data_IF_175735367529
#
_entry.id   IF_175735367529
#
_cell.length_a   1.000
_cell.length_b   1.000
_cell.length_c   1.000
_cell.angle_alpha   90.00
_cell.angle_beta   90.00
_cell.angle_gamma   90.00
#
_symmetry.space_group_name_H-M   'P 1'
#
loop_
_entity.id
_entity.type
_entity.pdbx_description
1 polymer ?
#
# COMPACT_ATOMS: atom_id res chain seq x y z
N UNK A 1 -8.68 51.86 -2.79
CA UNK A 1 -8.09 51.30 -4.12
C UNK A 1 -7.97 50.23 -3.07
N UNK A 2 -8.19 49.17 -3.08
CA UNK A 2 -7.69 47.40 -2.29
C UNK A 2 -6.45 46.84 -3.42
N UNK A 3 -4.89 46.80 -2.83
CA UNK A 3 -4.12 46.50 -3.48
C UNK A 3 -4.01 44.99 -4.20
N UNK A 4 -3.97 44.71 -5.50
CA UNK A 4 -3.61 43.70 -6.09
C UNK A 4 -2.44 43.39 -6.43
N UNK A 5 -1.50 42.45 -5.38
CA UNK A 5 -0.46 42.00 -5.34
C UNK A 5 -0.63 40.54 -4.28
N UNK A 6 -1.58 39.56 -5.26
CA UNK A 6 -1.28 37.99 -4.58
C UNK A 6 -0.15 37.53 -5.39
N UNK A 7 1.28 37.69 -5.48
CA UNK A 7 2.00 37.24 -5.79
C UNK A 7 1.95 35.45 -5.81
N UNK A 8 1.28 34.58 -6.80
CA UNK A 8 0.81 33.47 -7.12
C UNK A 8 1.96 32.62 -7.90
N UNK A 9 2.89 31.95 -6.81
CA UNK A 9 4.16 31.16 -7.98
C UNK A 9 3.21 30.38 -8.69
N UNK A 10 3.17 30.49 -10.09
CA UNK A 10 2.64 29.59 -11.03
C UNK A 10 3.26 28.14 -11.41
N UNK A 11 4.39 28.07 -10.27
CA UNK A 11 4.56 26.35 -10.40
C UNK A 11 3.74 25.56 -9.07
N UNK A 12 3.50 24.53 -9.83
CA UNK A 12 2.47 23.51 -8.97
C UNK A 12 3.54 23.27 -7.53
N UNK A 13 2.46 23.42 -6.74
CA UNK A 13 2.58 23.42 -4.77
C UNK A 13 3.39 22.18 -4.89
N UNK A 14 3.52 21.20 -5.26
CA UNK A 14 4.22 19.65 -5.18
C UNK A 14 5.84 20.49 -5.64
N UNK A 15 6.19 20.90 -6.40
CA UNK A 15 7.40 21.10 -7.64
C UNK A 15 8.13 22.52 -6.13
N UNK A 16 7.26 23.17 -5.61
CA UNK A 16 7.90 24.10 -4.87
C UNK A 16 7.96 23.26 -3.81
N UNK A 17 7.26 22.57 -3.14
CA UNK A 17 7.55 21.47 -1.86
C UNK A 17 9.06 21.03 -1.83
N UNK A 18 9.37 20.38 -3.60
CA UNK A 18 11.00 19.82 -3.83
C UNK A 18 11.78 20.47 -4.05
N UNK A 19 11.66 21.93 -3.88
CA UNK A 19 12.66 23.20 -4.22
C UNK A 19 12.97 23.75 -5.44
N UNK A 20 11.71 22.87 -6.76
CA UNK A 20 12.34 22.93 -7.99
C UNK A 20 11.68 23.97 -8.97
N UNK A 21 12.58 24.30 -9.98
CA UNK A 21 12.03 25.23 -10.77
C UNK A 21 11.99 24.94 -12.31
N UNK A 22 11.07 25.45 -13.38
CA UNK A 22 11.05 24.36 -14.84
C UNK A 22 12.40 25.33 -15.80
N UNK A 23 12.82 24.35 -16.37
CA UNK A 23 12.10 23.39 -16.95
C UNK A 23 12.38 21.90 -15.76
N UNK A 24 11.43 21.08 -15.72
CA UNK A 24 11.46 19.67 -14.78
C UNK A 24 11.88 18.72 -15.56
N UNK A 25 12.68 18.42 -15.29
CA UNK A 25 13.10 16.98 -15.81
C UNK A 25 13.25 15.66 -14.52
N UNK A 26 13.29 14.32 -14.76
CA UNK A 26 12.90 13.30 -14.28
C UNK A 26 14.52 13.24 -12.84
N UNK A 27 15.33 13.44 -13.49
CA UNK A 27 16.63 13.21 -12.63
C UNK A 27 16.67 14.31 -11.71
N UNK A 28 16.43 16.00 -12.22
CA UNK A 28 16.39 16.67 -10.94
C UNK A 28 15.66 16.32 -9.85
N UNK A 29 13.98 15.76 -10.43
CA UNK A 29 12.96 15.37 -9.45
C UNK A 29 13.43 14.16 -8.34
N UNK A 30 14.35 12.99 -8.89
CA UNK A 30 14.78 12.13 -8.04
C UNK A 30 15.98 12.52 -7.16
N UNK A 31 16.84 13.59 -7.62
CA UNK A 31 17.85 14.41 -7.00
C UNK A 31 17.47 15.11 -5.51
N UNK A 32 16.21 15.96 -6.20
CA UNK A 32 15.59 16.92 -5.31
C UNK A 32 14.89 15.93 -4.17
N UNK A 33 14.41 14.70 -4.40
CA UNK A 33 13.66 14.35 -3.17
C UNK A 33 14.45 13.06 -2.56
N UNK A 34 16.02 13.07 -2.93
CA UNK A 34 16.87 12.16 -2.58
C UNK A 34 17.40 13.45 -0.86
N UNK A 35 17.49 14.34 -1.86
CA UNK A 35 18.15 15.34 -0.74
C UNK A 35 17.18 15.98 0.15
N UNK A 36 15.66 16.09 -0.29
CA UNK A 36 14.63 16.41 1.13
C UNK A 36 14.10 15.41 2.09
N UNK A 37 14.38 13.77 1.23
CA UNK A 37 14.85 13.10 2.64
C UNK A 37 15.09 12.40 3.43
N UNK A 38 16.80 12.91 3.10
CA UNK A 38 17.66 13.16 3.97
C UNK A 38 17.68 13.84 4.95
N UNK A 39 16.92 15.49 4.82
CA UNK A 39 16.61 16.05 5.79
C UNK A 39 15.39 16.09 6.21
N UNK A 40 14.41 15.04 6.21
CA UNK A 40 13.26 14.78 6.80
C UNK A 40 13.38 13.74 7.57
N UNK A 41 14.55 12.83 7.59
CA UNK A 41 14.43 11.17 7.99
C UNK A 41 14.94 11.58 9.45
N UNK A 42 14.44 10.58 10.48
CA UNK A 42 14.50 10.74 11.92
C UNK A 42 15.70 10.96 12.58
N UNK A 43 16.71 10.29 11.80
CA UNK A 43 18.53 10.42 12.09
C UNK A 43 18.92 11.67 11.95
N UNK A 44 18.16 12.84 11.41
CA UNK A 44 18.44 13.58 11.34
C UNK A 44 17.42 15.16 11.87
N UNK A 45 16.53 14.66 12.94
CA UNK A 45 15.55 15.63 13.47
C UNK A 45 14.20 15.86 12.63
N UNK A 46 14.00 14.76 11.32
CA UNK A 46 13.12 15.02 10.76
C UNK A 46 11.65 14.30 11.08
N UNK A 47 10.40 14.83 10.90
CA UNK A 47 9.48 14.30 11.37
C UNK A 47 8.54 13.20 10.27
N UNK A 48 7.96 12.04 10.90
CA UNK A 48 7.08 11.15 9.72
C UNK A 48 6.26 12.15 8.73
N UNK A 49 5.49 13.40 9.63
CA UNK A 49 4.91 14.16 8.44
C UNK A 49 5.61 14.65 7.75
N UNK A 50 7.09 15.63 7.39
CA UNK A 50 7.61 16.41 6.67
C UNK A 50 7.72 15.12 5.43
N UNK A 51 8.50 13.84 6.12
CA UNK A 51 9.01 12.80 5.26
C UNK A 51 7.93 12.41 4.21
N UNK A 52 6.54 12.03 4.84
CA UNK A 52 5.23 11.67 4.14
C UNK A 52 4.64 12.71 2.55
N UNK A 53 5.29 14.10 3.61
CA UNK A 53 4.84 15.48 2.56
C UNK A 53 5.89 15.64 1.50
N UNK A 54 7.37 15.18 1.57
CA UNK A 54 7.94 15.34 0.31
C UNK A 54 7.97 13.46 -0.44
N UNK A 55 7.19 12.75 0.20
CA UNK A 55 7.13 11.14 -0.47
C UNK A 55 6.04 11.61 -1.62
N UNK A 56 4.99 12.69 -0.97
CA UNK A 56 4.14 12.85 -1.74
C UNK A 56 4.46 13.47 -2.87
N UNK A 57 5.44 14.69 -2.14
CA UNK A 57 5.21 15.92 -3.50
C UNK A 57 6.29 15.05 -4.79
N UNK A 58 7.20 14.30 -4.41
CA UNK A 58 7.73 13.31 -6.01
C UNK A 58 7.34 12.72 -6.75
N UNK A 59 5.86 12.24 -6.02
CA UNK A 59 4.94 11.12 -6.42
C UNK A 59 3.97 11.94 -7.24
N UNK A 60 3.72 12.95 -6.91
CA UNK A 60 2.59 14.11 -7.66
C UNK A 60 3.49 14.63 -8.73
N UNK A 61 5.15 14.90 -8.84
CA UNK A 61 6.12 15.28 -9.74
C UNK A 61 6.39 14.81 -10.45
N UNK A 62 6.95 13.14 -10.38
CA UNK A 62 6.71 12.43 -11.36
C UNK A 62 5.36 12.21 -12.44
N UNK A 63 4.34 12.06 -11.52
CA UNK A 63 2.92 11.76 -12.69
C UNK A 63 2.63 13.30 -13.32
N UNK A 64 3.39 14.08 -12.71
CA UNK A 64 3.11 15.37 -14.02
C UNK A 64 4.19 15.51 -14.86
N UNK A 65 4.97 15.25 -15.02
CA UNK A 65 6.15 15.07 -15.73
C UNK A 65 5.83 13.39 -17.21
N UNK A 66 5.28 12.38 -16.47
CA UNK A 66 4.67 11.29 -17.54
C UNK A 66 3.93 11.81 -18.25
N UNK A 67 2.69 12.60 -17.57
CA UNK A 67 1.10 12.96 -18.19
C UNK A 67 1.38 13.89 -19.17
N UNK A 68 3.04 15.12 -19.19
CA UNK A 68 3.18 15.93 -19.92
C UNK A 68 3.71 15.20 -21.04
N UNK A 69 4.55 14.68 -20.70
CA UNK A 69 5.75 13.82 -21.78
C UNK A 69 4.98 13.40 -22.83
N UNK A 70 3.91 11.71 -22.43
CA UNK A 70 3.15 11.51 -23.84
C UNK A 70 1.84 11.18 -22.92
N UNK A 71 0.75 11.90 -22.95
CA UNK A 71 -0.58 11.51 -22.65
C UNK A 71 -1.26 10.55 -22.75
N UNK A 72 -0.89 10.42 -24.20
CA UNK A 72 -2.07 8.86 -24.64
C UNK A 72 -1.19 7.91 -24.27
N UNK A 73 0.46 7.31 -24.21
CA UNK A 73 0.93 6.20 -23.85
C UNK A 73 0.92 5.83 -22.94
N UNK A 74 0.94 7.05 -21.30
CA UNK A 74 0.40 7.18 -20.43
C UNK A 74 -0.65 6.54 -19.46
N UNK A 75 -1.43 7.19 -20.44
CA UNK A 75 -3.40 6.52 -20.01
C UNK A 75 -3.71 5.41 -20.58
N UNK A 76 -2.93 4.81 -21.72
CA UNK A 76 -3.14 3.38 -22.23
C UNK A 76 -2.17 2.28 -21.29
N UNK A 77 -0.73 3.15 -20.53
CA UNK A 77 -0.79 1.78 -19.99
C UNK A 77 -1.09 1.66 -18.57
N UNK A 78 -2.03 2.91 -18.15
CA UNK A 78 -3.07 3.08 -17.01
C UNK A 78 -3.63 2.00 -16.96
N UNK A 79 -4.33 2.20 -18.11
CA UNK A 79 -5.70 1.15 -18.50
C UNK A 79 -5.71 -0.04 -18.64
N UNK A 80 -4.27 0.08 -19.16
CA UNK A 80 -4.29 -1.89 -19.72
C UNK A 80 -3.41 -2.55 -17.99
N UNK A 81 -2.84 -1.84 -16.80
CA UNK A 81 -2.64 -2.41 -15.28
C UNK A 81 -4.08 -2.40 -14.83
N UNK A 82 -4.91 -1.10 -15.20
CA UNK A 82 -5.81 -1.12 -14.04
C UNK A 82 -7.55 -2.03 -14.45
N UNK A 83 -6.82 -2.61 -15.81
CA UNK A 83 -7.67 -3.69 -16.63
C UNK A 83 -7.36 -4.99 -15.80
N UNK A 84 -6.08 -5.60 -15.71
CA UNK A 84 -5.52 -6.67 -14.92
C UNK A 84 -5.95 -6.42 -14.00
N UNK A 85 -5.85 -5.51 -12.98
CA UNK A 85 -6.45 -5.44 -11.62
C UNK A 85 -7.99 -5.72 -11.39
N UNK A 86 -8.79 -5.01 -12.47
CA UNK A 86 -10.00 -5.31 -12.38
C UNK A 86 -10.27 -7.26 -12.71
N UNK A 87 -9.74 -7.16 -13.55
CA UNK A 87 -9.96 -8.74 -13.33
C UNK A 87 -10.02 -9.30 -12.52
N UNK A 88 -8.67 -8.92 -11.88
CA UNK A 88 -8.49 -9.83 -10.53
C UNK A 88 -9.33 -9.52 -9.67
N UNK A 89 -9.36 -8.57 -8.91
CA UNK A 89 -10.75 -7.73 -8.58
C UNK A 89 -11.86 -8.92 -8.24
N UNK A 90 -12.23 -9.07 -9.78
CA UNK A 90 -13.39 -9.48 -10.41
C UNK A 90 -13.11 -11.07 -9.51
N UNK A 91 -12.24 -11.84 -9.88
CA UNK A 91 -11.63 -13.08 -9.44
C UNK A 91 -12.12 -12.99 -7.95
N UNK A 92 -11.49 -12.49 -7.10
CA UNK A 92 -11.36 -12.50 -5.88
C UNK A 92 -13.43 -12.17 -5.37
N UNK A 93 -13.56 -11.27 -6.10
CA UNK A 93 -15.00 -11.41 -5.32
C UNK A 93 -16.09 -12.35 -5.84
N UNK A 94 -15.77 -13.34 -6.66
CA UNK A 94 -16.38 -14.51 -7.49
C UNK A 94 -16.23 -15.23 -6.22
N UNK A 95 -14.94 -15.16 -5.50
CA UNK A 95 -14.84 -16.37 -4.62
C UNK A 95 -15.40 -15.61 -3.20
N UNK A 96 -16.20 -14.39 -3.34
CA UNK A 96 -17.06 -14.05 -1.85
C UNK A 96 -15.97 -12.90 -1.39
N UNK A 97 -14.78 -12.48 -1.89
CA UNK A 97 -14.34 -11.56 -0.91
C UNK A 97 -14.98 -10.35 -0.98
N UNK A 98 -14.78 -9.41 0.00
CA UNK A 98 -15.36 -8.13 -0.40
C UNK A 98 -13.54 -7.35 -0.37
N UNK A 99 -13.89 -6.35 -1.43
CA UNK A 99 -12.47 -5.42 -2.02
C UNK A 99 -12.41 -3.91 -1.32
N UNK A 100 -12.04 -3.25 -0.72
CA UNK A 100 -11.44 -1.99 -0.88
C UNK A 100 -10.82 -1.07 -1.52
N UNK A 101 -10.65 -0.26 -2.48
CA UNK A 101 -10.17 0.67 -3.11
C UNK A 101 -10.01 1.82 -2.78
N UNK A 102 -8.69 2.57 -2.65
CA UNK A 102 -9.05 3.80 -2.56
C UNK A 102 -7.35 4.51 -3.71
N UNK A 103 -8.55 5.81 -4.30
CA UNK A 103 -7.53 6.37 -5.53
C UNK A 103 -6.77 7.69 -4.07
N UNK A 104 -5.72 7.90 -4.49
CA UNK A 104 -4.95 8.84 -3.41
C UNK A 104 -5.64 10.46 -4.01
N UNK A 105 -6.23 11.24 -3.10
CA UNK A 105 -7.28 12.22 -3.21
C UNK A 105 -6.53 13.52 -4.13
N UNK A 106 -5.20 13.50 -3.98
CA UNK A 106 -4.31 14.42 -5.15
C UNK A 106 -4.85 14.18 -6.14
N UNK A 107 -5.05 12.93 -6.86
CA UNK A 107 -5.10 12.61 -8.29
C UNK A 107 -6.25 12.93 -9.19
N UNK A 108 -7.95 12.98 -8.27
CA UNK A 108 -8.91 13.06 -8.67
C UNK A 108 -8.80 14.83 -8.98
N UNK A 109 -8.37 15.34 -8.33
CA UNK A 109 -8.26 16.91 -8.93
C UNK A 109 -7.30 17.16 -10.14
N UNK A 110 -6.28 16.35 -10.26
CA UNK A 110 -4.69 16.28 -11.31
C UNK A 110 -5.41 15.53 -12.46
N UNK A 111 -6.95 14.61 -12.48
CA UNK A 111 -7.06 13.94 -13.19
C UNK A 111 -8.55 13.91 -13.77
N UNK A 112 -9.50 14.23 -12.86
CA UNK A 112 -10.60 13.92 -13.22
C UNK A 112 -10.81 12.47 -13.14
N UNK A 113 -11.83 12.28 -14.36
CA UNK A 113 -12.38 10.80 -14.88
C UNK A 113 -11.30 9.89 -14.65
N UNK A 114 -9.82 10.22 -15.04
CA UNK A 114 -9.19 9.52 -14.91
C UNK A 114 -8.44 8.82 -13.39
N UNK A 115 -8.87 9.40 -12.56
CA UNK A 115 -8.22 9.36 -11.21
C UNK A 115 -9.11 7.68 -10.83
N UNK A 116 -9.63 6.78 -11.35
CA UNK A 116 -9.98 5.64 -11.14
C UNK A 116 -8.74 4.87 -11.60
N UNK A 117 -7.81 5.01 -12.86
CA UNK A 117 -7.46 4.40 -13.31
C UNK A 117 -5.69 4.26 -11.87
N UNK A 118 -5.98 5.01 -10.99
CA UNK A 118 -4.88 5.31 -10.01
C UNK A 118 -5.12 4.17 -8.37
N UNK A 119 -6.47 3.59 -8.62
CA UNK A 119 -6.96 2.75 -7.20
C UNK A 119 -5.95 1.94 -7.36
N UNK A 120 -5.90 1.67 -5.91
CA UNK A 120 -4.96 0.54 -5.41
C UNK A 120 -6.11 -0.42 -4.51
N UNK A 121 -5.89 -1.33 -4.47
CA UNK A 121 -6.59 -2.32 -3.11
C UNK A 121 -5.68 -1.96 -2.14
N UNK A 122 -6.07 -1.84 -0.92
CA UNK A 122 -6.17 -1.51 0.56
C UNK A 122 -6.36 -2.98 1.43
N UNK A 123 -7.41 -2.92 0.92
CA UNK A 123 -8.00 -4.25 2.09
C UNK A 123 -8.88 -5.01 1.31
N UNK A 124 -8.62 -6.03 1.82
CA UNK A 124 -9.32 -7.90 1.12
C UNK A 124 -9.44 -8.42 2.07
N UNK A 125 -11.56 -8.88 2.48
CA UNK A 125 -11.99 -9.49 3.18
C UNK A 125 -12.55 -10.40 3.31
N UNK A 126 -12.24 -11.98 3.67
CA UNK A 126 -13.66 -12.93 2.61
C UNK A 126 -13.85 -13.94 4.39
N UNK A 127 -14.75 -14.04 4.74
CA UNK A 127 -15.61 -14.70 6.04
C UNK A 127 -15.81 -16.04 5.77
N UNK A 128 -15.61 -16.48 6.89
CA UNK A 128 -16.22 -18.06 6.53
C UNK A 128 -16.67 -18.96 5.42
N UNK A 129 -15.05 -19.01 4.80
CA UNK A 129 -15.11 -19.47 3.32
C UNK A 129 -14.98 -20.77 3.59
N UNK A 130 -15.34 -22.26 2.98
CA UNK A 130 -14.50 -23.07 2.83
C UNK A 130 -13.73 -23.61 1.82
N UNK A 131 -13.47 -22.61 1.29
CA UNK A 131 -12.19 -22.28 -0.11
C UNK A 131 -11.27 -21.78 0.10
N UNK A 132 -10.80 -21.69 1.27
CA UNK A 132 -9.80 -20.94 1.98
C UNK A 132 -8.31 -20.62 1.00
N UNK A 133 -8.29 -21.76 0.96
CA UNK A 133 -6.92 -21.67 0.26
C UNK A 133 -6.59 -21.64 -1.21
N UNK A 134 -7.73 -21.99 -1.69
CA UNK A 134 -8.29 -22.02 -2.86
C UNK A 134 -8.06 -19.79 -3.38
N UNK A 135 -9.15 -19.31 -2.48
CA UNK A 135 -8.57 -17.62 -2.88
C UNK A 135 -7.75 -17.69 -1.88
N UNK A 136 -6.21 -18.03 -1.17
CA UNK A 136 -5.17 -17.29 -1.23
C UNK A 136 -4.24 -17.95 -2.51
N UNK A 137 -4.46 -19.11 -3.07
CA UNK A 137 -3.90 -19.29 -4.36
C UNK A 137 -3.91 -18.03 -5.61
N UNK A 138 -5.62 -17.80 -5.51
CA UNK A 138 -6.17 -16.75 -6.13
C UNK A 138 -4.93 -15.00 -5.81
N UNK A 139 -5.68 -15.07 -4.71
CA UNK A 139 -4.74 -13.77 -4.33
C UNK A 139 -2.79 -13.70 -4.25
N UNK A 140 -2.44 -14.70 -4.38
CA UNK A 140 -1.18 -14.98 -4.50
C UNK A 140 -0.83 -14.83 -5.73
N UNK A 141 -1.95 -15.49 -6.97
CA UNK A 141 -1.94 -15.31 -8.64
C UNK A 141 -1.58 -14.31 -9.18
N UNK A 142 -2.31 -12.84 -8.17
CA UNK A 142 -2.84 -11.89 -8.63
C UNK A 142 -1.97 -10.63 -7.54
N UNK A 143 -0.87 -11.38 -7.04
CA UNK A 143 0.13 -10.18 -6.17
C UNK A 143 0.86 -9.29 -6.49
N UNK A 144 1.43 -9.65 -8.36
CA UNK A 144 1.91 -8.19 -8.57
C UNK A 144 0.82 -6.47 -8.67
N UNK A 145 -0.48 -6.95 -9.12
CA UNK A 145 -1.64 -5.94 -8.58
C UNK A 145 -2.15 -5.57 -7.56
N UNK A 146 -1.59 -6.72 -6.57
CA UNK A 146 -2.66 -6.13 -5.11
C UNK A 146 -0.87 -5.69 -4.04
N UNK A 147 0.24 -4.84 -5.11
CA UNK A 147 0.87 -5.01 -3.80
C UNK A 147 1.18 -3.88 -3.04
N UNK A 148 -0.10 -3.15 -2.90
CA UNK A 148 -0.44 -2.12 -1.97
C UNK A 148 -1.53 -2.57 -0.93
N UNK A 149 -1.64 -3.98 -0.64
CA UNK A 149 -2.31 -4.23 -0.10
C UNK A 149 -2.05 -4.17 1.76
N UNK A 150 -2.73 -3.49 2.26
CA UNK A 150 -2.13 -3.51 3.77
C UNK A 150 -2.91 -4.03 4.46
N UNK A 151 -3.91 -4.62 4.13
CA UNK A 151 -5.02 -5.61 5.25
C UNK A 151 -5.96 -6.68 4.22
N UNK A 152 -5.33 -8.03 4.98
CA UNK A 152 -5.90 -9.20 4.53
C UNK A 152 -6.73 -9.45 5.62
N UNK A 153 -8.17 -9.65 5.69
CA UNK A 153 -9.26 -10.30 7.04
C UNK A 153 -9.50 -11.72 6.45
N UNK A 154 -9.46 -12.89 6.91
CA UNK A 154 -9.79 -13.81 6.53
C UNK A 154 -10.75 -14.84 7.98
N UNK A 155 -11.33 -14.42 8.62
CA UNK A 155 -11.84 -14.97 9.59
C UNK A 155 -13.10 -16.51 9.16
N UNK A 156 -13.05 -16.85 9.81
CA UNK A 156 -13.62 -18.05 10.02
C UNK A 156 -13.34 -19.05 8.75
N UNK A 157 -11.92 -18.93 7.87
CA UNK A 157 -11.92 -19.81 6.48
C UNK A 157 -11.40 -20.78 6.96
N UNK A 158 -11.65 -21.79 5.84
CA UNK A 158 -10.55 -23.30 5.80
C UNK A 158 -9.77 -23.37 5.43
N UNK A 159 -8.52 -22.98 6.38
CA UNK A 159 -6.68 -22.43 5.86
C UNK A 159 -5.67 -23.54 6.51
N UNK A 160 -5.04 -24.12 5.64
CA UNK A 160 -4.09 -24.98 6.06
C UNK A 160 -2.81 -23.72 6.37
N UNK A 161 -1.57 -23.93 7.31
CA UNK A 161 -0.60 -23.11 7.13
C UNK A 161 0.22 -23.06 6.13
N UNK A 162 0.49 -24.23 4.98
CA UNK A 162 0.83 -24.04 4.08
C UNK A 162 0.40 -22.52 3.33
N UNK A 163 -1.07 -22.25 2.84
CA UNK A 163 -1.72 -21.87 2.43
C UNK A 163 -1.60 -20.16 3.30
N UNK A 164 -1.76 -20.28 4.14
CA UNK A 164 -1.04 -18.67 4.84
C UNK A 164 0.43 -18.25 4.72
N UNK A 165 1.28 -19.92 4.81
CA UNK A 165 2.66 -18.93 4.12
C UNK A 165 2.93 -18.52 3.05
N UNK A 166 1.78 -19.08 2.14
CA UNK A 166 2.39 -18.32 0.40
C UNK A 166 2.01 -16.72 0.58
N UNK A 167 1.34 -16.36 1.66
CA UNK A 167 1.13 -14.88 1.24
C UNK A 167 2.51 -14.10 1.89
N UNK A 168 3.75 -14.70 1.88
CA UNK A 168 4.99 -14.34 2.11
C UNK A 168 4.79 -13.03 0.42
N UNK A 169 4.57 -13.04 -0.53
CA UNK A 169 4.53 -11.53 -1.52
C UNK A 169 3.74 -10.68 -1.31
N UNK A 170 3.27 -10.68 -0.29
CA UNK A 170 2.41 -9.11 0.53
C UNK A 170 3.59 -8.59 1.46
N UNK A 171 4.45 -8.15 1.30
CA UNK A 171 5.52 -7.17 2.23
C UNK A 171 5.01 -5.76 2.11
N UNK A 172 3.80 -5.21 1.93
CA UNK A 172 3.60 -4.21 2.38
C UNK A 172 1.99 -4.79 3.48
N UNK A 173 1.65 -5.51 3.49
CA UNK A 173 0.92 -6.08 4.57
C UNK A 173 1.14 -5.73 5.83
N UNK A 174 -0.22 -5.22 6.62
CA UNK A 174 0.44 -4.45 7.95
C UNK A 174 -0.84 -5.01 8.97
N UNK A 175 -1.95 -5.66 8.51
CA UNK A 175 -3.09 -6.29 9.21
C UNK A 175 -3.22 -7.72 8.62
N UNK A 176 -3.23 -8.97 9.24
CA UNK A 176 -3.74 -9.74 9.08
C UNK A 176 -4.48 -10.65 10.11
N UNK A 177 -6.32 -11.18 9.29
CA UNK A 177 -6.44 -11.42 10.46
C UNK A 177 -7.30 -12.88 10.45
N UNK A 178 -6.31 -13.72 10.74
CA UNK A 178 -6.63 -15.63 10.83
C UNK A 178 -7.34 -15.83 11.81
N UNK A 179 -8.72 -15.07 12.52
CA UNK A 179 -9.44 -15.68 13.68
C UNK A 179 -10.06 -16.79 13.44
N UNK A 180 -11.04 -17.52 13.89
CA UNK A 180 -11.98 -18.65 13.71
C UNK A 180 -11.53 -19.71 13.04
N UNK A 181 -9.71 -19.69 12.36
CA UNK A 181 -9.47 -20.46 11.40
C UNK A 181 -8.61 -21.53 12.11
N UNK A 182 -8.26 -22.75 11.20
CA UNK A 182 -7.71 -24.06 12.12
C UNK A 182 -6.12 -24.16 12.33
N UNK A 183 -5.75 -22.60 11.49
CA UNK A 183 -4.50 -23.04 11.20
C UNK A 183 -3.59 -23.10 12.86
N UNK A 184 -2.36 -23.68 12.71
CA UNK A 184 -1.67 -23.42 13.77
C UNK A 184 -0.38 -23.40 13.98
N UNK A 185 0.50 -23.66 15.12
CA UNK A 185 1.91 -22.82 14.65
C UNK A 185 2.81 -22.81 14.50
N UNK A 186 2.39 -23.67 12.94
CA UNK A 186 2.92 -23.33 11.85
C UNK A 186 3.09 -22.07 11.03
N UNK A 187 1.94 -21.85 11.15
CA UNK A 187 1.62 -20.78 10.37
C UNK A 187 2.72 -19.33 10.83
N UNK A 188 2.63 -19.52 12.11
CA UNK A 188 3.14 -18.10 12.87
C UNK A 188 4.95 -17.81 11.77
N UNK A 189 5.42 -18.83 11.18
CA UNK A 189 6.72 -18.34 10.50
C UNK A 189 6.24 -17.14 9.41
N UNK A 190 4.99 -16.79 9.39
CA UNK A 190 4.28 -15.92 8.18
C UNK A 190 4.80 -14.52 8.78
N UNK A 191 4.85 -14.31 10.44
CA UNK A 191 5.54 -13.40 11.11
C UNK A 191 6.74 -12.85 10.92
N UNK A 192 7.79 -13.82 10.68
CA UNK A 192 9.20 -13.25 9.90
C UNK A 192 8.90 -13.36 8.67
N UNK A 193 7.78 -13.71 7.80
CA UNK A 193 8.45 -13.61 6.22
C UNK A 193 7.63 -12.00 5.64
N UNK A 194 6.60 -11.85 6.60
CA UNK A 194 6.05 -10.29 5.85
C UNK A 194 6.62 -9.32 6.96
N UNK A 195 7.61 -8.87 6.79
CA UNK A 195 8.40 -7.91 7.83
C UNK A 195 7.81 -6.14 7.96
N UNK A 196 6.33 -6.10 6.93
CA UNK A 196 5.83 -5.13 7.50
C UNK A 196 4.38 -5.31 8.41
N UNK A 197 4.60 -6.56 8.43
CA UNK A 197 3.39 -6.95 9.14
C UNK A 197 3.37 -6.49 11.11
N UNK A 198 1.88 -5.48 11.36
CA UNK A 198 1.84 -5.34 12.54
C UNK A 198 0.91 -5.79 13.34
N UNK A 199 -0.02 -6.15 12.55
CA UNK A 199 -1.55 -6.44 13.63
C UNK A 199 -1.62 -7.97 12.90
N UNK A 200 -1.47 -9.49 13.84
CA UNK A 200 -1.99 -10.52 14.08
C UNK A 200 -2.77 -11.05 14.52
N UNK A 201 -4.27 -11.49 14.01
CA UNK A 201 -5.50 -11.72 14.88
C UNK A 201 -5.21 -12.95 14.45
N UNK A 202 -5.43 -13.87 15.98
CA UNK A 202 -5.26 -15.40 15.80
C UNK A 202 -6.68 -15.83 17.11
N UNK A 203 -7.64 -15.21 17.36
CA UNK A 203 -8.50 -15.60 17.89
C UNK A 203 -8.87 -16.84 17.43
N UNK A 204 -9.55 -17.76 18.39
CA UNK A 204 -9.93 -19.35 18.50
C UNK A 204 -9.44 -19.70 16.83
N UNK A 205 -8.25 -19.90 17.02
CA UNK A 205 -7.21 -20.73 16.19
C UNK A 205 -6.64 -21.86 17.01
N UNK A 206 -5.92 -22.65 16.32
CA UNK A 206 -5.36 -24.11 17.46
C UNK A 206 -3.87 -23.33 17.44
N UNK A 207 -3.31 -22.26 17.71
CA UNK A 207 -2.63 -21.32 17.69
C UNK A 207 -2.23 -21.38 19.33
N UNK A 208 -1.09 -21.91 19.95
CA UNK A 208 -1.01 -22.14 21.68
C UNK A 208 -0.50 -21.09 22.34
N UNK A 209 -1.19 -20.53 23.42
CA UNK A 209 -1.65 -19.52 24.07
C UNK A 209 -0.14 -18.97 24.04
N UNK A 210 0.96 -19.41 24.54
CA UNK A 210 2.39 -18.82 24.51
C UNK A 210 3.01 -18.86 23.35
N UNK A 211 2.55 -19.13 22.03
CA UNK A 211 2.96 -18.82 21.09
C UNK A 211 2.29 -17.65 19.98
N UNK A 212 0.97 -17.36 20.83
CA UNK A 212 0.29 -15.79 20.42
C UNK A 212 1.18 -14.99 21.41
N UNK A 213 1.60 -15.55 22.82
CA UNK A 213 1.97 -14.01 23.14
C UNK A 213 3.27 -13.67 22.95
N UNK A 214 4.32 -14.69 22.72
CA UNK A 214 5.42 -14.38 21.57
C UNK A 214 5.20 -13.97 20.67
N UNK A 215 4.06 -14.34 19.93
CA UNK A 215 4.14 -12.72 18.32
C UNK A 215 3.46 -11.25 18.85
N UNK A 216 2.90 -11.37 19.34
CA UNK A 216 2.44 -10.35 19.91
C UNK A 216 3.48 -9.57 20.62
N UNK A 217 4.45 -9.68 21.32
CA UNK A 217 5.93 -9.35 22.07
C UNK A 217 6.52 -8.81 20.69
N UNK A 218 6.87 -9.65 19.72
CA UNK A 218 7.82 -9.44 18.37
C UNK A 218 7.30 -8.56 17.64
N UNK A 219 5.92 -8.35 17.43
CA UNK A 219 4.89 -7.22 16.60
C UNK A 219 5.24 -5.81 17.36
N UNK A 220 4.78 -5.63 18.77
CA UNK A 220 4.75 -4.49 19.22
C UNK A 220 6.53 -4.09 19.50
N UNK A 221 7.49 -4.87 19.31
CA UNK A 221 8.56 -4.48 19.30
C UNK A 221 9.39 -4.00 17.75
N UNK A 222 8.79 -4.68 16.87
CA UNK A 222 8.76 -3.79 15.64
C UNK A 222 8.10 -2.65 15.53
N UNK A 223 7.35 -2.21 16.57
CA UNK A 223 6.50 -0.83 16.01
C UNK A 223 7.10 -0.25 16.83
N UNK A 224 7.70 -0.71 17.86
CA UNK A 224 8.82 0.45 18.92
C UNK A 224 9.38 0.89 18.03
N UNK A 225 10.33 -0.01 17.33
CA UNK A 225 11.90 0.33 16.46
C UNK A 225 11.75 1.41 15.08
N UNK A 226 10.09 1.46 14.99
CA UNK A 226 9.91 2.23 14.17
C UNK A 226 9.01 4.04 14.28
N UNK A 227 9.26 3.83 15.76
CA UNK A 227 8.56 5.17 15.88
C UNK A 227 10.12 6.08 16.46
N UNK A 228 10.89 4.77 17.14
CA UNK A 228 11.95 5.50 17.77
C UNK A 228 13.33 6.32 16.90
#
# INVERSE_FOLDING_TARGET
MPDHSSNHDPRPDFMVTLGLAPPYVLEDIKQAYRDKVKLAHPDYGGSIAAFNEVQTAFERAQAYLEFRGDRRGWIAAKMARYAELQEGVDRLQRLGATVTMHAPEWLEQSYGDFAQLTETVTLIRLAKSPDGDAFIHALVADHHALRELEALELPGCQLTDDAVLSLAPFQQLKRLDLSHTPVTNQSLAIVDAIESLQELNLDATNVGWWAKRRVNATLSGREELRLA
#
